data_IF_776167546439
#
_entry.id   IF_776167546439
#
_cell.length_a   1.000
_cell.length_b   1.000
_cell.length_c   1.000
_cell.angle_alpha   90.00
_cell.angle_beta   90.00
_cell.angle_gamma   90.00
#
_symmetry.space_group_name_H-M   'P 1'
#
loop_
_entity.id
_entity.type
_entity.pdbx_description
1 polymer ?
#
# COMPACT_ATOMS: atom_id res chain seq x y z
N UNK A 1 -2.72 -6.53 12.65
CA UNK A 1 -3.45 -7.84 12.38
C UNK A 1 -2.63 -9.20 13.53
N UNK A 2 -1.22 -9.33 13.15
CA UNK A 2 -0.89 -10.35 13.97
C UNK A 2 -1.31 -10.51 15.85
N UNK A 3 -0.99 -8.90 16.01
CA UNK A 3 -1.59 -8.71 17.52
C UNK A 3 -2.60 -8.80 18.38
N UNK A 4 -3.33 -8.51 17.09
CA UNK A 4 -5.17 -8.65 17.14
C UNK A 4 -5.16 -10.25 16.64
N UNK A 5 -4.88 -11.21 15.81
CA UNK A 5 -5.18 -12.39 16.33
C UNK A 5 -4.58 -13.24 17.29
N UNK A 6 -3.23 -12.81 17.63
CA UNK A 6 -2.49 -13.27 18.56
C UNK A 6 -3.96 -13.32 20.27
N UNK A 7 -4.06 -12.19 20.35
CA UNK A 7 -5.30 -11.82 21.44
C UNK A 7 -6.43 -12.79 21.37
N UNK A 8 -6.81 -12.68 20.25
CA UNK A 8 -8.48 -12.78 19.94
C UNK A 8 -7.95 -14.40 19.49
N UNK A 9 -7.54 -14.96 19.27
CA UNK A 9 -7.19 -16.28 19.03
C UNK A 9 -7.91 -16.63 17.59
N UNK A 10 -7.72 -15.41 16.38
CA UNK A 10 -8.17 -15.27 15.40
C UNK A 10 -7.09 -16.07 14.40
N UNK A 11 -7.31 -16.37 13.46
CA UNK A 11 -6.59 -16.14 11.68
C UNK A 11 -6.63 -14.87 10.60
N UNK A 12 -7.04 -13.90 11.01
CA UNK A 12 -7.36 -12.83 10.09
C UNK A 12 -6.64 -12.33 9.48
N UNK A 13 -6.48 -12.34 7.39
CA UNK A 13 -5.63 -12.30 7.09
C UNK A 13 -5.88 -10.62 6.38
N UNK A 14 -5.00 -9.65 5.44
CA UNK A 14 -5.75 -8.92 4.96
C UNK A 14 -6.57 -9.19 3.33
N UNK A 15 -6.86 -10.14 3.48
CA UNK A 15 -7.70 -10.80 2.46
C UNK A 15 -9.17 -10.96 3.14
N UNK A 16 -9.25 -11.26 4.27
CA UNK A 16 -10.36 -11.26 4.86
C UNK A 16 -11.05 -9.98 5.26
N UNK A 17 -10.57 -8.93 5.51
CA UNK A 17 -10.96 -7.17 5.42
C UNK A 17 -11.49 -7.08 4.17
N UNK A 18 -12.92 -6.94 3.90
CA UNK A 18 -13.64 -7.00 2.44
C UNK A 18 -14.51 -5.67 2.66
N UNK A 19 -15.16 -5.44 3.83
CA UNK A 19 -15.97 -4.12 4.25
C UNK A 19 -15.71 -2.74 3.78
N UNK A 20 -16.23 -2.24 2.70
CA UNK A 20 -16.40 -0.98 1.99
C UNK A 20 -16.49 0.06 3.55
N UNK A 21 -15.36 1.00 3.92
CA UNK A 21 -15.74 1.92 4.67
C UNK A 21 -17.05 2.94 4.02
N UNK A 22 -17.57 3.75 4.51
CA UNK A 22 -18.06 5.05 4.59
C UNK A 22 -17.35 6.23 3.42
N UNK A 23 -16.30 6.29 3.85
CA UNK A 23 -15.45 7.08 3.04
C UNK A 23 -15.57 6.42 1.68
N UNK A 24 -15.25 5.28 1.06
CA UNK A 24 -15.05 4.41 0.00
C UNK A 24 -16.43 4.63 -0.78
N UNK A 25 -17.83 4.36 -0.03
CA UNK A 25 -18.64 4.51 -0.79
C UNK A 25 -19.50 6.13 -0.88
N UNK A 26 -18.99 6.82 -0.47
CA UNK A 26 -19.46 8.17 -0.84
C UNK A 26 -18.32 9.19 -1.77
N UNK A 27 -17.32 8.18 -2.10
CA UNK A 27 -16.45 9.10 -2.91
C UNK A 27 -15.61 8.00 -4.31
N UNK A 28 -16.47 9.05 -5.53
CA UNK A 28 -16.56 8.25 -6.68
C UNK A 28 -14.78 7.67 -6.84
N UNK A 29 -13.98 9.10 -6.54
CA UNK A 29 -12.49 8.83 -6.85
C UNK A 29 -11.98 7.95 -6.77
N UNK A 30 -11.90 7.57 -5.30
CA UNK A 30 -11.92 6.12 -4.61
C UNK A 30 -12.38 5.16 -5.11
N UNK A 31 -13.23 5.20 -5.47
CA UNK A 31 -13.72 4.01 -6.16
C UNK A 31 -13.53 3.55 -7.76
N UNK A 32 -13.27 4.86 -8.65
CA UNK A 32 -12.47 4.63 -9.75
C UNK A 32 -10.93 4.09 -9.36
N UNK A 33 -10.17 4.95 -8.30
CA UNK A 33 -8.52 4.18 -7.80
C UNK A 33 -8.93 2.84 -7.34
N UNK A 34 -9.83 2.25 -7.04
CA UNK A 34 -9.54 1.19 -6.18
C UNK A 34 -9.98 -0.44 -7.56
N UNK A 35 -11.32 0.36 -8.15
CA UNK A 35 -11.83 -0.41 -8.95
C UNK A 35 -11.02 -1.87 -10.15
N UNK A 36 -9.92 -0.95 -10.80
CA UNK A 36 -8.99 -1.88 -11.05
C UNK A 36 -8.63 -3.28 -10.51
N UNK A 37 -8.43 -3.22 -8.97
CA UNK A 37 -8.02 -3.83 -8.41
C UNK A 37 -8.51 -5.17 -7.95
N UNK A 38 -9.70 -4.90 -7.60
CA UNK A 38 -11.15 -5.35 -6.95
C UNK A 38 -11.18 -6.93 -6.92
N UNK A 39 -10.35 -7.53 -8.05
CA UNK A 39 -10.45 -9.43 -7.83
C UNK A 39 -9.22 -9.78 -7.25
N UNK A 40 -8.42 -8.89 -6.61
CA UNK A 40 -7.64 -9.06 -5.77
C UNK A 40 -7.02 -8.94 -4.93
N UNK A 41 -8.24 -7.72 -5.05
CA UNK A 41 -7.83 -6.82 -3.58
C UNK A 41 -8.14 -7.41 -1.91
N UNK A 42 -6.84 -7.12 -1.19
CA UNK A 42 -7.46 -7.57 0.25
C UNK A 42 -7.43 -6.00 0.96
N UNK A 43 -6.73 -5.63 1.82
CA UNK A 43 -7.10 -4.68 2.43
C UNK A 43 -6.17 -3.33 2.15
N UNK A 44 -7.28 -2.47 1.53
CA UNK A 44 -6.57 -0.96 1.27
C UNK A 44 -6.44 0.28 2.21
N UNK A 45 -5.92 1.22 2.54
CA UNK A 45 -5.78 1.64 3.78
C UNK A 45 -4.89 3.27 2.88
N UNK A 46 -5.46 4.08 3.12
CA UNK A 46 -4.74 5.63 3.58
C UNK A 46 -3.95 5.40 4.70
N UNK A 47 -2.76 6.46 4.11
CA UNK A 47 -1.85 7.07 5.25
C UNK A 47 -2.17 8.32 5.29
N UNK A 48 -2.38 9.37 5.84
CA UNK A 48 -1.75 10.50 6.26
C UNK A 48 -0.99 10.94 7.06
N UNK A 49 0.08 11.50 6.82
CA UNK A 49 1.42 11.98 7.16
C UNK A 49 1.66 13.61 7.26
N UNK A 50 1.90 13.95 8.49
CA UNK A 50 1.80 15.78 8.97
C UNK A 50 3.49 16.08 8.79
N UNK A 51 3.69 17.27 9.33
CA UNK A 51 5.01 17.40 9.32
C UNK A 51 5.82 17.09 10.37
N UNK A 52 6.91 16.21 10.38
CA UNK A 52 7.73 15.31 11.46
C UNK A 52 7.16 13.58 11.41
N UNK A 53 6.07 13.71 10.62
CA UNK A 53 5.29 11.99 10.41
C UNK A 53 6.30 11.01 10.32
N UNK A 54 6.20 9.83 10.67
CA UNK A 54 7.39 8.40 10.43
C UNK A 54 6.83 7.30 10.63
N UNK A 55 6.98 7.15 9.98
CA UNK A 55 6.77 5.14 9.34
C UNK A 55 8.30 4.95 9.96
N UNK A 56 8.56 4.37 10.95
CA UNK A 56 9.87 3.47 11.52
C UNK A 56 10.44 2.51 10.04
N UNK A 57 11.63 2.14 9.95
CA UNK A 57 11.94 1.42 9.54
C UNK A 57 11.58 -0.15 9.74
N UNK A 58 10.99 -0.69 8.33
CA UNK A 58 10.47 -2.30 9.09
C UNK A 58 10.28 -2.99 7.73
N UNK A 59 10.20 -4.23 7.94
CA UNK A 59 9.47 -5.16 6.70
C UNK A 59 8.37 -5.70 6.85
N UNK A 60 7.55 -5.96 6.23
CA UNK A 60 6.18 -6.42 6.26
C UNK A 60 6.12 -8.07 5.99
N UNK A 61 6.07 -9.03 6.69
CA UNK A 61 6.34 -10.30 6.44
C UNK A 61 4.78 -11.14 6.17
N UNK A 62 4.64 -11.20 5.06
CA UNK A 62 3.77 -11.48 4.29
C UNK A 62 3.38 -12.82 4.15
N UNK A 63 4.07 -13.92 3.71
CA UNK A 63 4.36 -15.19 2.77
C UNK A 63 4.34 -16.20 4.20
N UNK A 64 5.08 -15.85 5.08
CA UNK A 64 5.33 -17.10 6.37
C UNK A 64 3.96 -16.98 7.19
N UNK A 65 3.11 -16.00 6.90
CA UNK A 65 1.98 -15.90 8.14
C UNK A 65 0.81 -16.19 7.58
N UNK A 66 0.55 -15.93 6.13
CA UNK A 66 -1.18 -15.67 5.51
C UNK A 66 -0.87 -16.92 4.52
N UNK A 67 0.00 -17.51 4.18
CA UNK A 67 -0.05 -19.13 3.39
C UNK A 67 -0.34 -18.69 1.90
N UNK A 68 -0.17 -16.76 1.37
CA UNK A 68 0.34 -16.66 0.45
C UNK A 68 0.76 -15.64 -0.36
N UNK A 69 1.29 -15.50 -1.28
CA UNK A 69 1.65 -14.29 -2.34
C UNK A 69 1.05 -13.02 -1.80
N UNK A 70 1.63 -11.98 -1.62
CA UNK A 70 0.93 -10.75 -1.54
C UNK A 70 2.02 -10.04 -2.13
N UNK A 71 1.13 -8.93 -2.97
CA UNK A 71 2.32 -7.90 -3.67
C UNK A 71 1.60 -6.49 -2.89
N UNK A 72 2.22 -5.72 -3.15
CA UNK A 72 1.77 -4.20 -2.40
C UNK A 72 2.23 -3.10 -3.83
N UNK A 73 0.98 -2.38 -4.00
CA UNK A 73 1.04 -1.11 -4.72
C UNK A 73 0.86 -0.24 -3.92
N UNK A 74 1.86 1.10 -4.41
CA UNK A 74 1.33 2.86 -3.30
C UNK A 74 1.14 3.72 -4.35
N UNK A 75 0.14 4.31 -4.15
CA UNK A 75 -0.49 5.48 -4.73
C UNK A 75 -0.13 6.61 -4.42
N UNK A 76 0.86 7.53 -4.70
CA UNK A 76 1.34 8.96 -3.83
C UNK A 76 0.36 10.04 -4.69
N UNK A 77 -0.62 10.25 -3.37
CA UNK A 77 -1.93 11.30 -3.94
C UNK A 77 -1.60 12.59 -3.72
N UNK A 78 -1.00 13.12 -2.51
CA UNK A 78 -1.03 14.73 -1.64
C UNK A 78 0.40 14.95 -1.34
N UNK A 79 1.15 15.92 -2.12
CA UNK A 79 1.95 16.40 -1.72
C UNK A 79 3.38 15.54 -1.54
N UNK A 80 3.70 14.23 -2.30
CA UNK A 80 4.45 12.91 -2.03
C UNK A 80 5.40 13.34 -3.46
N UNK A 81 6.31 14.32 -2.89
CA UNK A 81 7.43 14.95 -3.88
C UNK A 81 8.60 14.66 -3.28
N UNK A 82 9.49 14.53 -3.91
CA UNK A 82 11.40 14.56 -3.19
C UNK A 82 11.54 15.38 -1.89
N UNK A 83 11.10 16.63 -2.30
CA UNK A 83 11.47 17.27 -1.25
C UNK A 83 10.50 17.38 0.41
N UNK A 84 9.36 16.75 0.01
CA UNK A 84 8.36 17.05 1.23
C UNK A 84 8.27 15.59 1.58
N UNK A 85 8.47 14.11 1.32
CA UNK A 85 8.28 12.52 1.44
C UNK A 85 9.49 12.13 1.10
N UNK A 86 10.40 11.49 2.47
CA UNK A 86 11.26 10.71 1.88
C UNK A 86 10.75 9.30 1.92
N UNK A 87 10.48 8.66 1.03
CA UNK A 87 10.44 7.43 0.70
C UNK A 87 11.74 6.16 0.92
N UNK A 88 12.11 5.86 2.00
CA UNK A 88 13.43 5.26 2.21
C UNK A 88 13.46 3.84 1.59
N UNK A 89 13.98 3.19 0.69
CA UNK A 89 13.75 1.99 0.29
C UNK A 89 15.11 0.96 0.55
N UNK A 90 15.43 0.09 1.01
CA UNK A 90 16.61 -0.49 0.90
C UNK A 90 18.15 0.83 1.19
N UNK A 91 17.98 1.71 1.95
CA UNK A 91 18.87 1.94 2.16
C UNK A 91 19.19 3.48 1.14
N UNK A 92 17.78 3.43 -0.22
CA UNK A 92 18.27 4.36 -1.08
C UNK A 92 17.21 5.63 -0.92
N UNK A 93 17.04 6.59 -0.59
CA UNK A 93 15.73 7.11 -0.93
C UNK A 93 15.48 7.51 -2.03
N UNK A 94 14.58 7.04 -2.31
CA UNK A 94 13.28 7.05 -3.75
C UNK A 94 12.46 8.03 -4.32
N UNK A 95 12.73 8.99 -5.43
CA UNK A 95 11.65 9.37 -5.28
C UNK A 95 10.83 8.98 -6.17
N UNK A 96 9.45 9.89 -5.24
CA UNK A 96 8.54 9.20 -5.69
C UNK A 96 7.57 11.10 -6.28
N UNK A 97 6.60 10.84 -7.09
CA UNK A 97 5.52 11.62 -7.42
C UNK A 97 4.08 11.82 -6.86
N UNK A 98 3.59 12.71 -7.08
CA UNK A 98 1.39 12.45 -6.69
C UNK A 98 1.12 12.10 -8.09
N UNK A 99 0.15 11.32 -8.27
CA UNK A 99 -0.56 10.60 -8.88
C UNK A 99 0.04 9.42 -9.55
N UNK A 100 1.14 9.19 -9.43
CA UNK A 100 1.76 7.76 -9.51
C UNK A 100 1.89 6.67 -8.93
N UNK A 101 1.24 5.29 -9.50
CA UNK A 101 1.08 4.21 -8.48
C UNK A 101 3.04 3.01 -8.88
N UNK A 102 2.93 3.02 -7.82
CA UNK A 102 4.07 1.88 -7.54
C UNK A 102 4.28 0.70 -7.03
N UNK A 103 4.72 -0.16 -7.84
CA UNK A 103 5.11 -1.72 -7.32
C UNK A 103 6.26 -1.70 -6.01
N UNK A 104 6.05 -2.21 -5.06
CA UNK A 104 7.48 -2.54 -4.04
C UNK A 104 7.08 -3.56 -3.67
N UNK A 105 8.36 -4.54 -3.15
CA UNK A 105 8.39 -6.00 -2.12
C UNK A 105 8.27 -5.06 -0.68
N UNK A 106 7.47 -5.47 -0.64
CA UNK A 106 7.40 -5.19 0.91
C UNK A 106 8.13 -5.93 2.33
N UNK A 107 8.59 -6.69 1.58
CA UNK A 107 9.66 -7.83 2.13
C UNK A 107 10.96 -7.41 2.43
N UNK A 108 11.00 -6.38 1.83
CA UNK A 108 11.89 -5.85 1.46
C UNK A 108 12.85 -4.03 2.72
N UNK A 109 13.45 -4.00 3.49
CA UNK A 109 13.37 -3.04 4.86
C UNK A 109 12.57 -1.39 3.87
N UNK A 110 11.91 -0.61 4.46
CA UNK A 110 11.33 0.83 4.08
C UNK A 110 10.94 1.46 5.06
N UNK A 111 11.31 2.48 4.82
CA UNK A 111 10.73 3.36 5.70
C UNK A 111 10.09 4.92 5.29
N UNK A 112 9.33 5.53 6.26
CA UNK A 112 8.67 7.12 5.19
C UNK A 112 8.97 8.10 6.80
N UNK A 113 9.53 9.31 6.01
CA UNK A 113 9.47 10.43 6.38
C UNK A 113 9.02 11.61 6.06
N UNK A 114 7.85 12.37 6.86
CA UNK A 114 7.70 13.57 6.03
C UNK A 114 7.96 14.60 6.67
N UNK A 115 8.33 15.94 5.51
CA UNK A 115 8.64 17.44 6.19
C UNK A 115 7.48 17.86 6.17
N UNK A 116 6.26 17.61 5.56
CA UNK A 116 5.17 18.66 4.92
C UNK A 116 3.71 18.17 5.65
N UNK A 117 2.82 19.04 5.28
CA UNK A 117 1.64 18.59 6.00
C UNK A 117 0.75 17.94 5.08
N UNK A 118 -0.38 17.01 5.16
CA UNK A 118 -1.06 16.48 4.55
C UNK A 118 -0.19 15.57 3.06
N UNK A 119 0.80 14.94 3.14
CA UNK A 119 0.95 14.08 2.89
C UNK A 119 0.12 12.82 2.49
N UNK A 120 -0.22 12.81 2.03
CA UNK A 120 -0.93 11.36 1.32
C UNK A 120 -1.13 10.40 -0.05
N UNK A 121 -1.12 8.82 0.91
CA UNK A 121 -0.72 7.83 -0.02
C UNK A 121 -2.00 6.44 0.51
N UNK A 122 -1.79 5.62 -0.64
CA UNK A 122 -3.34 4.88 -0.17
C UNK A 122 -2.01 3.09 -0.93
N UNK A 123 -2.24 2.47 0.33
CA UNK A 123 -1.76 1.14 0.14
C UNK A 123 -2.70 0.37 0.03
N UNK A 124 -2.37 -0.68 -1.37
CA UNK A 124 -3.01 -1.87 -1.96
C UNK A 124 -2.48 -3.42 -1.59
N UNK A 125 -3.12 -4.19 -0.60
CA UNK A 125 -2.54 -5.06 -0.54
C UNK A 125 -3.25 -6.50 -1.50
N UNK A 126 -2.91 -6.78 -2.89
CA UNK A 126 -2.96 -7.66 -3.75
C UNK A 126 -2.58 -9.19 -3.75
N UNK A 127 -3.55 -9.83 -3.06
CA UNK A 127 -3.61 -11.53 -3.76
C UNK A 127 -2.65 -11.36 -5.03
N UNK A 128 -1.23 -11.81 -4.79
CA UNK A 128 -0.72 -12.35 -6.28
C UNK A 128 -1.42 -13.48 -6.86
N UNK A 129 -1.39 -13.80 -8.04
CA UNK A 129 -1.64 -14.57 -9.16
C UNK A 129 -1.17 -14.43 -10.48
N UNK A 130 -1.54 -15.29 -11.50
CA UNK A 130 -0.95 -15.03 -12.91
C UNK A 130 -1.72 -13.94 -13.87
N UNK A 131 -2.87 -13.64 -13.30
CA UNK A 131 -4.12 -12.98 -13.99
C UNK A 131 -3.21 -11.37 -13.34
N UNK A 132 -3.03 -11.12 -12.24
CA UNK A 132 -3.06 -9.92 -11.51
C UNK A 132 -1.47 -9.61 -12.51
N UNK A 133 -0.42 -10.44 -12.25
CA UNK A 133 0.67 -10.16 -12.70
C UNK A 133 0.74 -9.78 -14.67
N UNK A 134 -0.36 -10.57 -15.42
CA UNK A 134 -0.32 -10.12 -16.69
C UNK A 134 -0.72 -8.44 -16.48
N UNK A 135 -1.76 -8.62 -15.58
CA UNK A 135 -2.36 -6.90 -16.05
C UNK A 135 -1.70 -6.03 -15.46
N UNK A 136 -0.46 -5.88 -14.74
CA UNK A 136 0.39 -5.37 -14.01
C UNK A 136 1.11 -4.77 -15.33
N UNK A 137 1.68 -6.40 -16.18
CA UNK A 137 2.49 -5.96 -17.19
C UNK A 137 2.32 -5.45 -18.38
N UNK A 138 0.50 -5.66 -18.36
CA UNK A 138 0.00 -4.95 -19.82
C UNK A 138 -0.55 -3.48 -19.30
N UNK A 139 -0.81 -3.06 -18.48
CA UNK A 139 -1.11 -1.78 -18.16
C UNK A 139 0.27 -0.76 -17.67
N UNK A 140 0.98 -1.66 -16.92
CA UNK A 140 2.12 -0.74 -16.69
C UNK A 140 3.66 -0.94 -17.72
N UNK A 141 3.50 -0.65 -18.94
CA UNK A 141 4.71 -1.06 -19.81
C UNK A 141 5.95 -0.40 -18.95
N UNK A 142 6.86 -1.44 -18.46
CA UNK A 142 7.76 -0.26 -17.80
C UNK A 142 8.69 0.27 -19.14
N UNK A 143 8.84 1.82 -18.73
CA UNK A 143 9.06 2.91 -19.32
C UNK A 143 10.88 2.55 -19.27
#
# INVERSE_FOLDING_TARGET
>A
LLQYNKIHGTSITNHHIKEYTEVYKQSEEIQKLIAPWKPWLGRCHFLKLNTGGYFPEHYDINKIEYGYEEIRLIAFINNCNKKDLKFIYEDTVRDVEDGTLYYFNANKRHSVFSTAEDIIMCVFCLKFDEELFKTLIEQYRFA
#
